data_IF_694439364443
#
_entry.id   IF_694439364443
#
_cell.length_a   1.000
_cell.length_b   1.000
_cell.length_c   1.000
_cell.angle_alpha   90.00
_cell.angle_beta   90.00
_cell.angle_gamma   90.00
#
_symmetry.space_group_name_H-M   'P 1'
#
loop_
_entity.id
_entity.type
_entity.pdbx_description
1 polymer ?
#
# COMPACT_ATOMS: atom_id res chain seq x y z
N UNK A 1 -26.72 0.48 -44.07
CA UNK A 1 -25.85 1.47 -42.99
C UNK A 1 -26.42 1.26 -41.57
N UNK A 2 -27.39 0.67 -41.47
CA UNK A 2 -27.57 0.70 -39.97
C UNK A 2 -26.92 -0.82 -39.07
N UNK A 3 -26.51 -1.51 -39.33
CA UNK A 3 -25.88 -2.38 -38.76
C UNK A 3 -24.17 -1.90 -37.85
N UNK A 4 -23.73 -1.06 -38.99
CA UNK A 4 -22.62 -0.76 -38.23
C UNK A 4 -22.68 0.72 -37.33
N UNK A 5 -23.99 1.45 -37.66
CA UNK A 5 -23.89 2.40 -36.28
C UNK A 5 -24.29 1.57 -34.84
N UNK A 6 -24.90 0.70 -34.94
CA UNK A 6 -25.31 -0.55 -33.44
C UNK A 6 -24.00 -0.94 -32.78
N UNK A 7 -23.13 -1.55 -34.04
CA UNK A 7 -21.68 -1.72 -33.46
C UNK A 7 -21.06 -1.22 -32.33
N UNK A 8 -20.86 0.37 -33.00
CA UNK A 8 -20.16 1.35 -32.98
C UNK A 8 -20.57 2.00 -31.56
N UNK A 9 -22.23 2.19 -31.66
CA UNK A 9 -22.79 2.64 -30.10
C UNK A 9 -22.43 1.10 -29.31
N UNK A 10 -23.18 0.20 -29.10
CA UNK A 10 -22.57 -0.60 -28.23
C UNK A 10 -20.79 -0.67 -27.73
N UNK A 11 -19.92 -0.28 -28.32
CA UNK A 11 -18.36 0.02 -28.04
C UNK A 11 -18.36 0.83 -27.31
N UNK A 12 -19.40 2.05 -27.97
CA UNK A 12 -18.69 3.59 -27.02
C UNK A 12 -19.33 3.26 -25.04
N UNK A 13 -20.39 2.56 -25.13
CA UNK A 13 -20.98 2.65 -24.14
C UNK A 13 -20.34 1.35 -23.04
N UNK A 14 -19.96 0.59 -23.58
CA UNK A 14 -18.86 -0.85 -22.93
C UNK A 14 -17.58 0.36 -22.26
N UNK A 15 -17.12 1.12 -23.06
CA UNK A 15 -15.78 2.09 -22.72
C UNK A 15 -15.94 2.86 -21.16
N UNK A 16 -16.97 3.61 -21.04
CA UNK A 16 -17.73 4.32 -20.36
C UNK A 16 -17.95 3.29 -19.02
N UNK A 17 -18.51 2.22 -19.13
CA UNK A 17 -18.68 1.38 -17.90
C UNK A 17 -16.71 0.49 -17.10
N UNK A 18 -16.15 0.63 -17.66
CA UNK A 18 -15.03 0.76 -17.11
C UNK A 18 -13.90 1.78 -16.73
N UNK A 19 -14.41 3.16 -16.77
CA UNK A 19 -14.18 4.52 -15.55
C UNK A 19 -15.01 3.70 -14.00
N UNK A 20 -14.06 3.04 -13.34
CA UNK A 20 -14.13 2.59 -11.89
C UNK A 20 -13.69 3.81 -11.57
N UNK A 21 -14.75 4.95 -10.80
CA UNK A 21 -14.69 5.99 -10.31
C UNK A 21 -14.41 5.65 -9.17
N UNK A 22 -12.97 5.99 -8.87
CA UNK A 22 -12.90 6.46 -7.39
C UNK A 22 -13.03 8.02 -7.17
N UNK A 23 -14.41 8.12 -6.94
CA UNK A 23 -15.29 9.00 -6.31
C UNK A 23 -14.53 9.70 -5.28
N UNK A 24 -14.75 11.16 -4.94
CA UNK A 24 -14.41 11.63 -3.56
C UNK A 24 -15.04 10.82 -2.48
N UNK A 25 -14.79 10.84 -1.07
CA UNK A 25 -15.27 10.48 -0.05
C UNK A 25 -16.67 10.96 0.40
N UNK A 26 -17.76 10.47 0.47
CA UNK A 26 -18.73 11.67 0.28
C UNK A 26 -19.15 12.14 1.59
N UNK A 27 -18.38 11.53 2.82
CA UNK A 27 -18.27 11.68 4.25
C UNK A 27 -17.02 11.30 4.66
N UNK A 28 -16.84 12.23 6.16
CA UNK A 28 -15.12 11.78 6.84
C UNK A 28 -15.64 10.27 7.08
N UNK A 29 -16.90 9.59 7.70
CA UNK A 29 -17.17 8.62 7.89
C UNK A 29 -16.21 7.27 6.86
N UNK A 30 -16.59 7.81 5.42
CA UNK A 30 -16.32 7.01 4.68
C UNK A 30 -14.96 6.87 4.15
N UNK A 31 -14.25 8.19 4.55
CA UNK A 31 -12.85 8.82 3.87
C UNK A 31 -11.85 7.66 5.17
N UNK A 32 -12.48 8.02 6.30
CA UNK A 32 -12.12 7.25 7.74
C UNK A 32 -11.67 5.67 6.82
N UNK A 33 -12.76 5.19 6.99
CA UNK A 33 -12.99 3.42 6.50
C UNK A 33 -11.89 3.37 5.32
N UNK A 34 -11.53 3.82 4.75
CA UNK A 34 -10.92 3.77 3.60
C UNK A 34 -9.09 4.00 4.26
N UNK A 35 -9.00 5.31 4.83
CA UNK A 35 -8.19 4.97 5.55
C UNK A 35 -7.51 3.71 6.16
N UNK A 36 -8.56 3.36 7.26
CA UNK A 36 -8.05 2.46 8.10
C UNK A 36 -7.88 0.88 7.12
N UNK A 37 -8.66 0.67 5.90
CA UNK A 37 -8.50 0.11 4.71
C UNK A 37 -6.81 -0.08 4.50
N UNK A 38 -6.69 1.24 4.46
CA UNK A 38 -5.44 1.46 3.36
C UNK A 38 -3.94 0.89 4.15
N UNK A 39 -4.58 1.59 5.99
CA UNK A 39 -3.51 1.20 6.74
C UNK A 39 -3.20 -0.78 7.42
N UNK A 40 -4.68 -1.27 6.82
CA UNK A 40 -4.52 -2.45 7.39
C UNK A 40 -3.85 -3.38 6.04
N UNK A 41 -4.44 -2.80 4.71
CA UNK A 41 -3.49 -3.27 3.39
C UNK A 41 -2.02 -3.27 3.84
N UNK A 42 -1.79 -1.65 3.90
CA UNK A 42 -0.06 -1.63 3.52
C UNK A 42 0.76 -2.49 4.94
N UNK A 43 -0.07 -2.45 6.32
CA UNK A 43 0.59 -3.33 7.43
C UNK A 43 0.48 -5.22 7.17
N UNK A 44 -0.46 -5.18 6.22
CA UNK A 44 0.01 -6.85 5.76
C UNK A 44 0.92 -6.91 4.84
N UNK A 45 1.69 -5.89 3.63
CA UNK A 45 2.16 -5.88 3.04
C UNK A 45 3.96 -5.49 3.79
N UNK A 46 3.81 -4.94 4.67
CA UNK A 46 4.87 -4.66 5.77
C UNK A 46 5.65 -6.07 6.95
N UNK A 47 4.00 -7.03 7.21
CA UNK A 47 4.45 -8.22 7.88
C UNK A 47 5.06 -9.07 7.08
N UNK A 48 4.31 -9.24 5.82
CA UNK A 48 5.15 -10.20 4.61
C UNK A 48 6.64 -10.29 4.55
N UNK A 49 7.01 -8.80 4.30
CA UNK A 49 8.31 -8.62 3.66
C UNK A 49 8.93 -9.28 5.59
N UNK A 50 8.62 -8.78 6.54
CA UNK A 50 9.23 -8.89 8.00
C UNK A 50 9.32 -10.59 8.14
N UNK A 51 8.09 -11.26 8.18
CA UNK A 51 8.26 -12.73 8.05
C UNK A 51 9.74 -13.39 7.01
N UNK A 52 9.21 -12.75 5.87
CA UNK A 52 10.42 -12.94 5.20
C UNK A 52 11.87 -12.81 5.13
N UNK A 53 12.05 -11.59 5.70
CA UNK A 53 13.65 -11.51 6.04
C UNK A 53 13.60 -12.22 7.18
N UNK A 54 12.89 -12.51 8.01
CA UNK A 54 12.84 -13.65 9.38
C UNK A 54 13.22 -14.59 8.94
N UNK A 55 12.69 -15.16 8.12
CA UNK A 55 12.65 -16.99 7.55
C UNK A 55 13.78 -16.95 6.65
N UNK A 56 14.67 -15.89 5.88
CA UNK A 56 15.94 -16.23 5.07
C UNK A 56 16.94 -15.86 6.39
N UNK A 57 17.00 -14.87 7.55
CA UNK A 57 17.78 -15.47 8.30
C UNK A 57 17.89 -16.12 9.13
N UNK A 58 16.91 -17.50 8.77
CA UNK A 58 16.92 -18.54 9.38
C UNK A 58 17.27 -19.57 8.91
N UNK A 59 17.70 -19.27 7.84
CA UNK A 59 18.17 -20.15 6.28
C UNK A 59 16.95 -20.86 5.97
N UNK A 60 15.80 -20.55 6.09
CA UNK A 60 14.84 -21.14 5.86
C UNK A 60 14.22 -20.75 4.60
N UNK A 61 14.28 -19.47 3.99
CA UNK A 61 14.27 -19.12 2.80
C UNK A 61 15.50 -18.61 2.03
N UNK A 62 15.73 -18.84 0.64
CA UNK A 62 16.81 -18.79 -0.33
C UNK A 62 16.65 -17.17 -0.25
N UNK A 63 17.56 -16.47 -0.24
CA UNK A 63 17.95 -15.04 -0.58
C UNK A 63 17.37 -14.82 -1.79
N UNK A 64 17.24 -15.13 -3.20
CA UNK A 64 16.28 -14.83 -4.26
C UNK A 64 15.26 -14.89 -4.10
N UNK A 65 14.56 -15.56 -3.29
CA UNK A 65 12.93 -15.70 -2.75
C UNK A 65 12.77 -14.00 -2.01
N UNK A 66 14.08 -13.98 -1.11
CA UNK A 66 13.40 -12.68 -0.60
C UNK A 66 13.60 -11.20 -1.45
N UNK A 67 14.55 -11.90 -2.12
CA UNK A 67 14.68 -10.14 -2.90
C UNK A 67 13.13 -9.95 -4.06
N UNK A 68 12.57 -11.33 -4.46
CA UNK A 68 11.30 -11.31 -4.92
C UNK A 68 10.54 -10.79 -3.88
N UNK A 69 10.32 -10.63 -3.52
CA UNK A 69 9.05 -10.64 -2.24
C UNK A 69 9.23 -9.25 -1.77
N UNK A 70 10.57 -8.82 -1.81
CA UNK A 70 11.02 -7.08 -1.60
C UNK A 70 10.15 -6.46 -2.79
N UNK A 71 10.88 -6.93 -3.68
CA UNK A 71 10.45 -6.23 -4.65
C UNK A 71 8.38 -6.35 -5.31
N UNK A 72 7.85 -7.02 -5.40
CA UNK A 72 6.58 -7.81 -5.68
C UNK A 72 6.01 -6.47 -4.15
N UNK A 73 6.30 -6.72 -2.79
CA UNK A 73 5.89 -5.93 -1.80
C UNK A 73 5.97 -4.50 -2.26
N UNK A 74 6.82 -3.77 -2.65
CA UNK A 74 7.43 -2.51 -2.69
C UNK A 74 6.34 -1.95 -3.97
N UNK A 75 6.07 -2.79 -5.08
CA UNK A 75 5.12 -2.60 -5.92
C UNK A 75 3.46 -2.28 -5.43
N UNK A 76 3.21 -3.44 -4.84
CA UNK A 76 2.20 -3.98 -3.83
C UNK A 76 1.72 -2.45 -2.70
N UNK A 77 2.60 -2.11 -1.81
CA UNK A 77 2.53 -1.30 -0.95
C UNK A 77 2.22 0.09 -1.86
N UNK A 78 3.12 0.56 -2.76
CA UNK A 78 3.09 1.97 -3.81
C UNK A 78 1.66 2.20 -4.23
N UNK A 79 1.36 0.48 -5.03
CA UNK A 79 0.02 0.67 -5.46
C UNK A 79 -1.03 1.04 -4.12
N UNK A 80 -0.71 0.83 -3.42
CA UNK A 80 -1.77 0.89 -1.69
C UNK A 80 -1.74 2.59 -1.89
N UNK A 81 -0.71 3.09 -1.45
CA UNK A 81 -0.37 4.41 -1.40
C UNK A 81 -0.86 4.86 -2.60
N UNK A 82 -0.94 5.44 -3.72
CA UNK A 82 -1.48 5.58 -4.77
C UNK A 82 -3.02 5.40 -4.60
N UNK A 83 -3.56 4.40 -4.50
CA UNK A 83 -4.93 4.14 -4.64
C UNK A 83 -5.39 5.55 -3.45
N UNK A 84 -4.84 5.29 -2.44
CA UNK A 84 -5.16 6.15 -0.98
C UNK A 84 -4.85 7.55 -1.14
N UNK A 85 -4.09 8.01 -2.07
CA UNK A 85 -3.81 9.21 -2.77
C UNK A 85 -4.61 10.31 -4.00
N UNK A 86 -5.22 9.26 -4.74
CA UNK A 86 -6.06 9.37 -5.48
C UNK A 86 -7.52 9.74 -4.79
N UNK A 87 -8.30 9.33 -3.20
CA UNK A 87 -9.17 9.62 -2.68
C UNK A 87 -9.22 11.00 -2.49
N UNK A 88 -9.93 12.01 -2.40
CA UNK A 88 -10.34 12.82 -2.46
C UNK A 88 -11.22 13.20 -0.88
N UNK A 89 -10.48 13.87 -0.05
CA UNK A 89 -10.73 13.80 1.51
C UNK A 89 -12.09 14.85 1.23
N UNK A 90 -13.04 14.72 2.25
CA UNK A 90 -14.20 15.39 2.39
C UNK A 90 -13.01 16.94 2.96
N UNK A 91 -14.27 18.24 2.84
CA UNK A 91 -13.59 19.37 3.32
C UNK A 91 -13.90 19.39 4.71
N UNK A 92 -13.00 19.02 5.86
CA UNK A 92 -13.03 18.70 7.04
C UNK A 92 -11.60 18.48 7.90
N UNK A 93 -11.32 19.36 8.95
CA UNK A 93 -9.90 19.41 9.78
C UNK A 93 -10.00 17.86 10.33
N UNK A 94 -10.65 17.03 10.40
CA UNK A 94 -10.51 15.90 10.98
C UNK A 94 -10.21 14.89 9.58
N UNK A 95 -10.39 15.05 8.79
CA UNK A 95 -10.09 14.23 7.02
C UNK A 95 -8.44 14.58 6.96
N UNK A 96 -8.64 15.60 6.91
CA UNK A 96 -6.94 15.96 6.87
C UNK A 96 -6.13 15.51 7.86
N UNK A 97 -6.51 16.09 9.16
CA UNK A 97 -5.57 15.41 10.22
C UNK A 97 -5.23 13.32 9.68
N UNK A 98 -6.54 12.98 9.64
CA UNK A 98 -6.19 11.20 9.11
C UNK A 98 -5.20 11.50 7.92
N UNK A 99 -5.57 12.06 7.25
CA UNK A 99 -4.82 12.32 6.09
C UNK A 99 -3.31 11.86 6.13
N UNK A 100 -2.61 13.05 6.77
CA UNK A 100 -1.68 14.00 7.33
C UNK A 100 -1.27 12.91 8.01
N UNK A 101 -1.38 11.93 9.08
CA UNK A 101 -0.92 11.12 10.16
C UNK A 101 -0.85 9.90 9.09
N UNK A 102 -1.42 9.01 8.16
CA UNK A 102 -1.61 7.90 7.39
C UNK A 102 -0.51 8.23 6.14
N UNK A 103 -0.34 9.51 5.16
CA UNK A 103 0.75 9.46 4.38
C UNK A 103 2.17 9.90 5.30
N UNK A 104 2.30 10.23 6.46
CA UNK A 104 3.44 10.01 7.01
C UNK A 104 3.77 8.28 7.15
N UNK A 105 2.89 7.72 7.49
CA UNK A 105 3.29 5.99 7.65
C UNK A 105 3.58 5.28 6.47
N UNK A 106 2.73 5.72 5.88
CA UNK A 106 2.87 5.47 4.44
C UNK A 106 4.08 5.48 3.85
N UNK A 107 4.79 6.78 4.10
CA UNK A 107 6.14 7.40 3.64
C UNK A 107 7.00 6.31 4.14
N UNK A 108 7.06 6.42 5.31
CA UNK A 108 8.18 5.27 6.15
C UNK A 108 8.42 4.15 6.11
N UNK A 109 6.94 3.31 5.38
CA UNK A 109 6.84 2.25 4.93
C UNK A 109 7.61 1.83 3.84
N UNK A 110 7.44 2.75 2.52
CA UNK A 110 7.46 2.95 1.11
C UNK A 110 9.46 2.91 1.49
N UNK A 111 9.86 3.55 2.24
CA UNK A 111 11.30 4.23 2.72
C UNK A 111 11.77 2.91 2.93
N UNK A 112 12.07 2.32 4.17
CA UNK A 112 12.00 1.05 4.61
C UNK A 112 12.01 0.24 3.99
N UNK A 113 10.82 -0.82 2.96
CA UNK A 113 10.79 -1.17 1.88
C UNK A 113 12.25 -0.86 0.61
N UNK A 114 12.12 -0.11 0.81
CA UNK A 114 13.04 0.17 -0.84
C UNK A 114 14.56 0.17 -0.24
N UNK A 115 14.46 0.67 1.31
CA UNK A 115 15.79 0.14 1.59
C UNK A 115 16.53 -1.04 1.69
N UNK A 116 15.41 -2.13 2.44
CA UNK A 116 15.46 -3.67 2.52
C UNK A 116 15.67 -4.19 1.53
N UNK A 117 15.00 -3.67 0.52
CA UNK A 117 15.30 -4.22 -0.81
C UNK A 117 16.58 -3.85 -1.58
N UNK A 118 17.44 -2.53 -1.38
CA UNK A 118 18.59 -2.36 -1.47
C UNK A 118 19.79 -3.08 -0.68
N UNK A 119 19.44 -3.51 0.37
CA UNK A 119 20.54 -4.44 1.96
C UNK A 119 20.24 -5.69 1.09
N UNK A 120 19.10 -6.36 0.97
CA UNK A 120 19.46 -7.58 0.56
C UNK A 120 19.91 -7.83 -1.08
N UNK A 121 19.75 -7.13 -1.85
CA UNK A 121 20.85 -6.93 -3.14
C UNK A 121 22.29 -7.01 -3.04
N UNK A 122 22.68 -6.08 -1.68
CA UNK A 122 24.09 -5.98 -1.19
C UNK A 122 24.39 -6.88 -0.17
N UNK A 123 23.78 -8.11 0.43
CA UNK A 123 23.53 -9.44 0.50
C UNK A 123 24.24 -8.97 2.42
N UNK A 124 23.89 -7.45 2.80
CA UNK A 124 24.17 -6.68 4.21
C UNK A 124 23.40 -7.39 5.32
N UNK A 125 23.26 -8.72 5.84
CA UNK A 125 22.78 -9.36 6.47
C UNK A 125 22.54 -8.48 8.30
N UNK A 126 23.18 -7.91 8.40
CA UNK A 126 23.64 -7.03 9.23
C UNK A 126 22.62 -5.98 9.36
N UNK A 127 22.81 -4.82 8.27
CA UNK A 127 21.81 -3.73 8.73
C UNK A 127 20.46 -4.17 7.81
N UNK A 128 20.44 -5.07 6.88
CA UNK A 128 19.04 -5.69 6.54
C UNK A 128 18.06 -5.98 7.97
N UNK A 129 18.74 -6.76 9.17
CA UNK A 129 18.23 -7.31 10.31
C UNK A 129 17.67 -5.74 10.97
N UNK A 130 19.05 -4.56 10.80
CA UNK A 130 18.35 -3.25 11.60
C UNK A 130 17.30 -2.62 11.12
N UNK A 131 17.45 -2.40 9.71
CA UNK A 131 16.40 -1.78 8.98
C UNK A 131 15.08 -2.98 9.42
N UNK A 132 14.78 -4.12 9.23
CA UNK A 132 13.78 -5.19 9.50
C UNK A 132 12.97 -4.65 10.88
N UNK A 133 14.18 -4.28 11.67
CA UNK A 133 13.79 -3.87 13.24
C UNK A 133 13.37 -2.43 12.95
N UNK A 134 13.59 -1.38 12.34
CA UNK A 134 13.19 -0.35 12.12
C UNK A 134 11.43 -0.16 11.49
N UNK A 135 11.27 -1.02 10.40
CA UNK A 135 10.27 -1.47 9.90
C UNK A 135 8.89 -1.87 10.81
N UNK A 136 9.68 -2.96 11.57
CA UNK A 136 8.57 -3.54 12.56
C UNK A 136 7.62 -2.28 13.57
N UNK A 137 8.38 -0.46 13.45
CA UNK A 137 7.91 0.16 14.40
C UNK A 137 7.19 0.90 13.60
N UNK A 138 7.43 1.04 12.35
CA UNK A 138 6.25 1.54 11.25
C UNK A 138 4.50 0.67 11.30
N UNK A 139 4.75 -0.47 11.21
CA UNK A 139 3.57 -2.04 11.12
C UNK A 139 3.05 -1.54 12.23
N UNK A 140 3.63 -1.27 13.78
CA UNK A 140 3.15 -1.30 14.93
C UNK A 140 2.17 0.07 14.82
N UNK A 141 3.16 0.97 13.84
CA UNK A 141 2.23 2.60 14.27
C UNK A 141 0.84 2.21 13.17
N UNK A 142 0.93 1.67 12.26
CA UNK A 142 0.07 1.32 11.50
C UNK A 142 -1.13 0.86 11.97
N UNK A 143 -1.08 -1.11 12.53
CA UNK A 143 -1.91 -1.24 13.29
C UNK A 143 -2.35 -0.63 14.50
N UNK A 144 -1.86 0.40 15.02
CA UNK A 144 -2.34 1.16 16.33
C UNK A 144 -2.87 2.58 15.55
N UNK A 145 -2.83 3.19 14.14
CA UNK A 145 -3.56 3.84 13.53
C UNK A 145 -4.87 3.29 12.88
N UNK A 146 -5.00 1.70 12.67
CA UNK A 146 -6.17 1.36 12.15
C UNK A 146 -7.32 0.53 13.26
N UNK A 147 -6.85 0.59 14.41
CA UNK A 147 -7.33 0.27 15.59
C UNK A 147 -8.21 1.74 16.19
N UNK A 148 -6.94 2.55 16.36
CA UNK A 148 -7.73 3.92 16.98
C UNK A 148 -8.45 4.80 15.80
N UNK A 149 -8.92 4.49 14.62
CA UNK A 149 -10.00 5.12 13.89
C UNK A 149 -10.92 4.06 13.05
N UNK A 150 -10.64 2.34 13.19
CA UNK A 150 -12.08 1.89 12.89
C UNK A 150 -12.71 0.78 13.97
#
# INVERSE_FOLDING_TARGET
MTRVFRVAFAGLVFVFALSGCVGPAPTTHTYESKAVRTANDSLSELQTVLLSVQMTRRGRMMQVYLETVLSESEDAFSSIQNTFDSIQPPDTGRADQLRAGLDTLLSDGADGLAQLRILARRQDTRELAAEAHKLTATAAALDKFAQEHG
#
